data_IF_829910240341
#
_entry.id   IF_829910240341
#
_cell.length_a   1.000
_cell.length_b   1.000
_cell.length_c   1.000
_cell.angle_alpha   90.00
_cell.angle_beta   90.00
_cell.angle_gamma   90.00
#
_symmetry.space_group_name_H-M   'P 1'
#
loop_
_entity.id
_entity.type
_entity.pdbx_description
1 polymer ?
#
# COMPACT_ATOMS: atom_id res chain seq x y z
N UNK A 1 19.62 -1.18 0.58
CA UNK A 1 19.25 -1.41 -0.51
C UNK A 1 17.93 -0.26 -0.90
N UNK A 2 18.65 0.72 -1.77
CA UNK A 2 17.73 1.96 -1.92
C UNK A 2 16.12 1.31 -2.28
N UNK A 3 15.94 0.52 -3.12
CA UNK A 3 14.87 0.21 -3.45
C UNK A 3 14.61 -1.52 -3.53
N UNK A 4 13.22 -1.34 -3.39
CA UNK A 4 12.76 -3.38 -3.23
C UNK A 4 12.28 -3.59 -4.64
N UNK A 5 12.71 -4.21 -5.07
CA UNK A 5 12.45 -5.37 -6.68
C UNK A 5 11.04 -5.75 -6.31
N UNK A 6 9.93 -5.31 -7.28
CA UNK A 6 8.52 -6.02 -6.80
C UNK A 6 8.14 -6.98 -8.31
N UNK A 7 7.75 -8.04 -7.96
CA UNK A 7 7.11 -8.84 -8.43
C UNK A 7 5.90 -9.01 -8.71
N UNK A 8 5.58 -8.70 -9.95
CA UNK A 8 3.86 -8.74 -10.39
C UNK A 8 3.76 -10.30 -10.93
N UNK A 9 2.10 -10.45 -11.11
CA UNK A 9 1.67 -11.38 -11.90
C UNK A 9 0.44 -11.51 -12.68
N UNK A 10 0.38 -11.28 -13.94
CA UNK A 10 -0.37 -11.35 -14.89
C UNK A 10 -0.55 -12.24 -15.21
N UNK A 11 -2.39 -12.08 -15.65
CA UNK A 11 -3.25 -13.53 -16.69
C UNK A 11 -4.18 -12.47 -17.13
N UNK A 12 -3.70 -12.62 -18.77
CA UNK A 12 -4.70 -12.67 -19.84
C UNK A 12 -6.12 -13.38 -19.77
N UNK A 13 -7.49 -12.29 -19.75
CA UNK A 13 -8.51 -13.22 -19.89
C UNK A 13 -9.32 -12.48 -20.58
N UNK A 14 -9.62 -12.65 -22.31
CA UNK A 14 -10.39 -12.52 -23.15
C UNK A 14 -9.23 -10.94 -23.49
N UNK A 15 -10.05 -9.57 -23.46
CA UNK A 15 -9.75 -8.36 -24.07
C UNK A 15 -8.88 -7.85 -22.80
N UNK A 16 -9.13 -8.38 -21.17
CA UNK A 16 -7.83 -7.88 -20.65
C UNK A 16 -6.97 -8.62 -19.49
N UNK A 17 -6.32 -7.75 -18.62
CA UNK A 17 -5.83 -8.13 -18.11
C UNK A 17 -5.63 -7.90 -16.71
N UNK A 18 -5.86 -9.11 -15.53
CA UNK A 18 -6.15 -9.44 -14.86
C UNK A 18 -4.03 -9.27 -13.58
N UNK A 19 -4.49 -8.57 -12.40
CA UNK A 19 -3.18 -7.96 -11.99
C UNK A 19 -3.15 -8.86 -10.46
N UNK A 20 -2.53 -9.46 -10.00
CA UNK A 20 -1.91 -10.69 -9.18
C UNK A 20 -3.21 -11.26 -8.89
N UNK A 21 -3.71 -11.83 -9.82
CA UNK A 21 -5.66 -12.55 -9.66
C UNK A 21 -5.20 -13.86 -8.44
N UNK A 22 -6.06 -14.43 -7.98
CA UNK A 22 -6.66 -15.08 -7.01
C UNK A 22 -6.30 -16.35 -7.81
N UNK A 23 -6.38 -17.48 -7.57
CA UNK A 23 -6.40 -18.96 -8.77
C UNK A 23 -8.08 -18.62 -9.10
N UNK A 24 -9.00 -18.52 -8.00
CA UNK A 24 -10.68 -18.75 -8.50
C UNK A 24 -10.99 -17.61 -10.15
N UNK A 25 -10.30 -16.40 -9.75
CA UNK A 25 -10.55 -15.28 -10.57
C UNK A 25 -9.78 -15.64 -11.98
N UNK A 26 -8.91 -16.83 -12.16
CA UNK A 26 -8.34 -17.06 -13.29
C UNK A 26 -9.41 -17.91 -14.37
N UNK A 27 -10.70 -18.11 -14.16
CA UNK A 27 -11.45 -18.67 -15.21
C UNK A 27 -11.52 -18.12 -16.33
N UNK A 28 -11.23 -18.92 -16.94
CA UNK A 28 -11.98 -18.15 -18.70
C UNK A 28 -10.54 -17.99 -19.14
N UNK A 29 -9.17 -17.96 -18.33
CA UNK A 29 -7.63 -17.23 -19.05
C UNK A 29 -7.59 -18.45 -19.87
N UNK A 30 -6.83 -18.10 -21.06
CA UNK A 30 -5.95 -19.11 -21.72
C UNK A 30 -5.04 -20.33 -21.05
N UNK A 31 -4.77 -19.84 -19.77
CA UNK A 31 -3.76 -20.64 -19.18
C UNK A 31 -2.08 -19.82 -19.25
N UNK A 32 -2.15 -18.71 -20.05
CA UNK A 32 -1.45 -18.16 -20.18
C UNK A 32 -0.75 -16.70 -18.95
N UNK A 33 0.23 -16.99 -18.08
CA UNK A 33 0.60 -16.12 -17.20
C UNK A 33 2.15 -15.48 -17.67
N UNK A 34 1.89 -14.59 -17.00
CA UNK A 34 3.44 -13.50 -16.77
C UNK A 34 3.64 -13.04 -15.65
N UNK A 35 5.00 -13.72 -15.16
CA UNK A 35 5.53 -13.20 -13.58
C UNK A 35 6.48 -12.19 -14.34
N UNK A 36 6.35 -10.94 -13.85
CA UNK A 36 7.47 -9.87 -14.36
C UNK A 36 7.61 -9.56 -12.38
N UNK A 37 8.87 -9.26 -12.79
CA UNK A 37 10.38 -8.63 -11.47
C UNK A 37 10.85 -7.02 -11.84
N UNK A 38 10.36 -6.28 -11.59
CA UNK A 38 10.66 -4.94 -11.55
C UNK A 38 11.61 -4.25 -9.87
N UNK A 39 12.80 -3.60 -10.62
CA UNK A 39 13.72 -2.61 -10.11
C UNK A 39 12.76 -1.26 -9.65
N UNK A 40 12.25 -1.30 -8.76
CA UNK A 40 11.15 -0.09 -8.55
C UNK A 40 11.82 1.18 -8.31
N UNK A 41 13.26 1.27 -8.31
CA UNK A 41 14.05 2.70 -8.64
C UNK A 41 14.42 3.20 -9.83
N UNK A 42 14.08 2.14 -10.67
CA UNK A 42 14.91 2.80 -12.26
C UNK A 42 13.57 2.07 -12.73
N UNK A 43 12.75 1.54 -12.29
CA UNK A 43 11.41 0.86 -13.14
C UNK A 43 12.00 -0.36 -14.56
N UNK A 44 13.19 -1.09 -13.79
CA UNK A 44 13.74 -1.55 -15.17
C UNK A 44 13.12 -3.23 -15.03
N UNK A 45 12.89 -3.89 -15.93
CA UNK A 45 12.69 -5.58 -15.89
C UNK A 45 14.17 -5.88 -15.97
N UNK A 46 13.98 -6.31 -14.84
CA UNK A 46 14.80 -7.26 -14.05
C UNK A 46 14.67 -8.50 -14.09
N UNK A 47 13.68 -9.40 -14.30
CA UNK A 47 13.16 -10.67 -14.75
C UNK A 47 12.24 -10.73 -14.94
N UNK A 48 11.83 -11.58 -16.07
CA UNK A 48 10.09 -12.12 -16.38
C UNK A 48 10.26 -13.91 -16.43
N UNK A 49 9.07 -14.31 -16.05
CA UNK A 49 9.08 -16.10 -16.44
C UNK A 49 7.62 -15.88 -17.27
N UNK A 50 7.38 -16.69 -18.51
CA UNK A 50 5.94 -17.10 -18.72
C UNK A 50 5.54 -18.41 -18.31
N UNK A 51 4.27 -18.83 -18.36
CA UNK A 51 3.93 -19.88 -18.16
C UNK A 51 2.74 -19.93 -19.19
N UNK A 52 2.30 -21.46 -19.84
CA UNK A 52 1.56 -21.58 -20.97
C UNK A 52 1.66 -20.98 -21.91
N UNK A 53 0.56 -20.81 -22.56
CA UNK A 53 0.79 -19.94 -24.01
C UNK A 53 0.04 -18.79 -24.04
N UNK A 54 0.88 -17.52 -24.52
CA UNK A 54 0.31 -16.40 -24.72
C UNK A 54 0.63 -15.82 -26.23
N UNK A 55 0.27 -14.89 -26.82
CA UNK A 55 0.33 -14.02 -28.12
C UNK A 55 1.54 -12.93 -27.54
N UNK A 56 2.18 -12.25 -28.25
CA UNK A 56 2.70 -11.18 -28.35
C UNK A 56 2.33 -10.19 -27.81
N UNK A 57 0.85 -9.99 -28.66
CA UNK A 57 0.14 -8.88 -27.72
C UNK A 57 -0.89 -8.94 -26.14
N UNK A 58 -0.47 -10.54 -25.45
CA UNK A 58 -1.31 -10.86 -24.66
C UNK A 58 0.05 -10.37 -23.81
N UNK A 59 1.03 -11.00 -23.93
CA UNK A 59 2.53 -10.71 -23.19
C UNK A 59 2.87 -9.24 -23.23
N UNK A 60 2.53 -8.58 -24.43
CA UNK A 60 3.01 -6.83 -24.21
C UNK A 60 2.09 -5.89 -23.21
N UNK A 61 0.77 -6.70 -23.22
CA UNK A 61 -0.13 -5.74 -22.45
C UNK A 61 -0.10 -6.43 -20.83
N UNK A 62 0.17 -8.19 -20.56
CA UNK A 62 0.80 -8.40 -19.16
C UNK A 62 2.15 -7.58 -19.06
N UNK A 63 2.97 -7.05 -19.41
CA UNK A 63 4.29 -6.57 -18.95
C UNK A 63 3.69 -5.43 -19.12
N UNK A 64 2.91 -3.94 -19.70
CA UNK A 64 2.74 -2.87 -20.07
C UNK A 64 1.75 -2.92 -18.09
N UNK A 65 1.06 -3.83 -17.82
CA UNK A 65 0.21 -3.69 -16.60
C UNK A 65 0.61 -3.75 -15.35
N UNK A 66 1.80 -4.97 -15.52
CA UNK A 66 2.72 -5.28 -14.17
C UNK A 66 4.01 -4.20 -14.10
N UNK A 67 4.56 -3.32 -15.15
CA UNK A 67 5.02 -2.03 -14.61
C UNK A 67 4.30 -1.13 -14.08
N UNK A 68 2.62 -0.84 -14.20
CA UNK A 68 1.65 0.41 -13.62
C UNK A 68 2.11 -0.17 -12.15
N UNK A 69 1.65 -1.87 -11.88
CA UNK A 69 1.71 -2.40 -10.77
C UNK A 69 2.51 -2.33 -9.73
N UNK A 70 3.62 -2.40 -10.75
CA UNK A 70 4.86 -2.18 -9.97
C UNK A 70 5.17 -0.83 -9.27
N UNK A 71 4.96 0.33 -9.87
CA UNK A 71 5.17 1.58 -9.27
C UNK A 71 4.22 1.37 -8.51
N UNK A 72 3.04 0.69 -8.42
CA UNK A 72 2.41 1.25 -7.08
C UNK A 72 2.41 0.45 -5.94
N UNK A 73 3.58 -0.49 -5.93
CA UNK A 73 4.37 -1.70 -4.87
C UNK A 73 4.90 -0.38 -4.25
N UNK A 74 6.08 0.44 -4.82
CA UNK A 74 6.96 1.61 -4.66
C UNK A 74 6.24 2.33 -3.90
N UNK A 75 4.93 2.60 -4.04
CA UNK A 75 4.38 3.70 -3.65
C UNK A 75 3.89 3.43 -2.07
N UNK A 76 3.16 2.12 -2.27
CA UNK A 76 2.81 1.57 -1.10
C UNK A 76 3.81 1.54 -0.09
N UNK A 77 5.22 0.62 -0.22
CA UNK A 77 6.31 0.95 0.38
C UNK A 77 7.13 1.94 0.71
N UNK A 78 6.75 2.96 0.16
CA UNK A 78 7.26 4.43 0.46
C UNK A 78 6.67 5.09 1.66
N UNK A 79 4.97 4.90 1.73
CA UNK A 79 4.23 5.54 2.94
C UNK A 79 4.32 4.66 3.86
N UNK A 80 4.37 2.87 3.72
CA UNK A 80 4.37 2.00 5.17
C UNK A 80 5.78 2.13 5.92
N UNK A 81 7.36 2.98 4.41
CA UNK A 81 8.20 3.13 5.29
C UNK A 81 8.10 4.70 6.23
N UNK A 82 7.70 5.87 5.41
CA UNK A 82 7.35 6.72 6.04
C UNK A 82 6.67 7.27 7.46
N UNK A 83 5.28 6.21 7.51
CA UNK A 83 4.80 5.70 8.68
C UNK A 83 5.45 5.24 9.82
N UNK A 84 6.36 4.34 8.92
CA UNK A 84 6.84 3.20 10.83
C UNK A 84 8.15 4.44 10.77
N UNK A 85 8.56 5.33 10.12
CA UNK A 85 9.80 6.14 10.78
C UNK A 85 9.58 7.58 10.95
N UNK A 86 8.02 7.82 11.06
CA UNK A 86 7.43 9.08 11.41
C UNK A 86 7.21 9.15 12.89
N UNK A 87 8.37 10.21 13.73
CA UNK A 87 8.33 10.21 14.88
C UNK A 87 7.69 10.50 15.69
N UNK A 88 5.85 10.69 15.10
CA UNK A 88 4.49 10.85 15.87
C UNK A 88 3.97 9.79 16.73
N UNK A 89 4.43 9.80 18.29
CA UNK A 89 3.43 9.11 19.06
C UNK A 89 1.89 9.54 18.16
N UNK A 90 1.64 8.38 17.73
CA UNK A 90 0.07 8.36 17.71
C UNK A 90 -0.21 7.45 19.05
N UNK A 91 -0.46 8.25 20.25
CA UNK A 91 -1.23 7.46 21.06
C UNK A 91 -2.49 7.65 20.68
N UNK A 92 -3.69 6.65 20.66
CA UNK A 92 -4.91 6.44 20.50
C UNK A 92 -5.84 7.38 21.63
N UNK A 93 -4.76 7.02 22.63
CA UNK A 93 -5.34 7.75 23.82
C UNK A 93 -4.71 9.14 24.14
N UNK A 94 -3.62 9.66 23.74
CA UNK A 94 -3.37 10.91 23.84
C UNK A 94 -5.00 12.01 23.12
N UNK A 95 -5.66 12.51 24.17
CA UNK A 95 -6.21 13.59 24.74
C UNK A 95 -5.55 14.45 23.95
N UNK A 96 -6.37 15.85 23.30
CA UNK A 96 -5.83 17.01 22.91
C UNK A 96 -5.20 17.88 23.87
N UNK A 97 -3.97 18.29 23.66
CA UNK A 97 -2.95 18.57 24.33
C UNK A 97 -2.74 19.90 24.62
N UNK A 98 -3.97 20.73 24.28
CA UNK A 98 -4.57 22.07 24.69
C UNK A 98 -5.51 22.06 25.10
N UNK A 99 -6.13 22.65 26.10
CA UNK A 99 -8.06 23.21 26.28
C UNK A 99 -8.49 24.21 24.82
N UNK A 100 -7.87 24.67 24.45
CA UNK A 100 -8.46 24.86 23.07
C UNK A 100 -8.78 24.27 21.78
N UNK A 101 -7.88 22.94 22.17
CA UNK A 101 -8.56 22.19 21.02
C UNK A 101 -9.47 21.03 21.97
N UNK A 102 -10.12 21.23 22.73
CA UNK A 102 -10.73 20.07 23.30
C UNK A 102 -12.31 20.48 22.83
N UNK A 103 -13.12 19.48 22.43
CA UNK A 103 -14.00 19.88 22.69
C UNK A 103 -15.27 20.47 23.64
N UNK A 104 -16.01 21.84 23.38
CA UNK A 104 -16.68 22.41 23.92
C UNK A 104 -17.64 21.80 25.59
N UNK A 105 -17.91 20.32 25.39
CA UNK A 105 -18.45 19.80 26.57
C UNK A 105 -17.48 19.30 27.32
N UNK A 106 -16.54 19.15 26.75
CA UNK A 106 -14.98 18.33 27.78
C UNK A 106 -14.52 19.76 28.61
N UNK A 107 -14.33 20.92 28.16
CA UNK A 107 -13.62 21.94 28.82
C UNK A 107 -14.28 22.05 30.41
N UNK A 108 -15.30 21.81 30.42
CA UNK A 108 -15.97 21.78 32.07
C UNK A 108 -15.69 20.90 32.83
N UNK A 109 -14.95 19.70 32.02
CA UNK A 109 -14.71 18.60 33.34
C UNK A 109 -13.42 18.72 34.18
N UNK A 110 -12.58 19.30 32.98
CA UNK A 110 -11.37 19.71 34.04
C UNK A 110 -11.09 20.63 34.70
N UNK A 111 -12.12 21.22 34.74
CA UNK A 111 -12.19 22.65 36.14
C UNK A 111 -12.47 22.01 37.72
N UNK A 112 -12.77 20.91 37.88
CA UNK A 112 -12.80 20.57 39.15
C UNK A 112 -11.77 19.67 39.94
N UNK A 113 -10.54 19.92 39.87
CA UNK A 113 -9.33 19.39 40.68
C UNK A 113 -8.48 20.19 41.14
N UNK A 114 -8.89 21.74 40.91
CA UNK A 114 -8.22 22.59 41.51
C UNK A 114 -8.27 23.38 42.43
N UNK A 115 -9.42 23.01 43.72
CA UNK A 115 -9.66 23.95 44.04
C UNK A 115 -10.27 22.99 45.75
N UNK A 116 -9.38 21.90 46.08
CA UNK A 116 -9.09 21.53 47.40
C UNK A 116 -7.88 20.93 47.98
N UNK A 117 -7.25 22.07 48.35
CA UNK A 117 -5.94 21.82 49.07
C UNK A 117 -5.58 23.67 49.57
N UNK A 118 -5.96 24.10 50.55
CA UNK A 118 -5.87 24.88 51.77
C UNK A 118 -6.67 25.66 52.44
N UNK A 119 -7.31 25.23 53.76
CA UNK A 119 -7.03 25.89 55.00
C UNK A 119 -6.86 24.87 55.91
N UNK A 120 -5.83 25.42 56.93
CA UNK A 120 -5.76 25.37 57.93
C UNK A 120 -6.34 24.48 58.99
#
# INVERSE_FOLDING_TARGET
>A
MKYLPAAVTCVPVGDRVLVNPLPSERQGSSGGSVTAVYDTGSERLVACRTAGQLSAEQLTSCLREARRAAAMVRQLYRRAVAAKFSKEPRDPWAGPSRAEDMPPSWRRLGGQQAGEQSTS
#
